data_IF_076009448420
#
_entry.id   IF_076009448420
#
_cell.length_a   1.000
_cell.length_b   1.000
_cell.length_c   1.000
_cell.angle_alpha   90.00
_cell.angle_beta   90.00
_cell.angle_gamma   90.00
#
_symmetry.space_group_name_H-M   'P 1'
#
loop_
_entity.id
_entity.type
_entity.pdbx_description
1 polymer ?
#
# COMPACT_ATOMS: atom_id res chain seq x y z
N UNK A 1 17.00 0.99 24.29
CA UNK A 1 15.87 1.08 25.29
C UNK A 1 14.79 0.82 23.83
N UNK A 2 13.96 -0.06 24.60
CA UNK A 2 12.41 -1.14 23.50
C UNK A 2 11.48 0.60 23.41
N UNK A 3 11.74 0.85 22.42
CA UNK A 3 10.42 1.81 21.98
C UNK A 3 9.09 1.83 21.89
N UNK A 4 8.01 2.42 22.68
CA UNK A 4 7.21 2.36 23.24
C UNK A 4 6.11 2.63 21.96
N UNK A 5 5.64 1.30 21.71
CA UNK A 5 4.46 1.45 20.62
C UNK A 5 3.38 2.16 20.32
N UNK A 6 2.73 2.94 19.77
CA UNK A 6 1.75 3.67 19.08
C UNK A 6 1.11 3.20 17.61
N UNK A 7 -0.30 3.41 17.96
CA UNK A 7 -1.44 3.67 17.03
C UNK A 7 -2.05 5.08 17.29
N UNK A 8 -2.86 5.24 15.97
CA UNK A 8 -3.63 6.15 15.77
C UNK A 8 -4.78 5.17 15.16
N UNK A 9 -6.09 5.07 15.55
CA UNK A 9 -7.50 4.41 14.71
C UNK A 9 -8.56 5.10 14.32
N UNK A 10 -8.55 5.38 13.33
CA UNK A 10 -9.98 6.53 13.35
C UNK A 10 -11.19 5.72 12.45
N UNK A 11 -12.50 5.54 12.54
CA UNK A 11 -13.13 4.38 11.99
C UNK A 11 -14.43 5.86 11.38
N UNK A 12 -14.53 5.76 10.05
CA UNK A 12 -15.93 6.80 9.70
C UNK A 12 -16.75 6.22 9.12
N UNK A 13 -17.86 6.82 9.48
CA UNK A 13 -19.51 6.17 8.64
C UNK A 13 -19.39 7.41 7.50
N UNK A 14 -19.66 7.43 6.51
CA UNK A 14 -20.01 8.41 5.21
C UNK A 14 -21.63 7.93 5.19
N UNK A 15 -22.81 8.52 4.98
CA UNK A 15 -24.18 8.74 4.42
C UNK A 15 -23.67 8.75 2.68
N UNK A 16 -24.85 8.32 2.28
CA UNK A 16 -25.11 8.22 1.03
C UNK A 16 -24.22 9.77 0.01
N UNK A 17 -24.27 10.31 0.48
CA UNK A 17 -23.85 12.01 -0.16
C UNK A 17 -22.50 12.09 -0.01
N UNK A 18 -21.79 11.15 0.65
CA UNK A 18 -20.33 11.19 1.19
C UNK A 18 -19.96 12.18 2.31
N UNK A 19 -21.22 12.55 3.48
CA UNK A 19 -21.07 13.39 4.95
C UNK A 19 -20.93 12.96 5.28
N UNK A 20 -19.78 12.87 6.63
CA UNK A 20 -19.57 12.11 7.64
C UNK A 20 -21.04 11.97 8.81
N UNK A 21 -21.37 10.73 8.34
CA UNK A 21 -22.06 10.47 9.53
C UNK A 21 -21.65 10.02 11.24
N UNK A 22 -21.21 9.31 11.33
CA UNK A 22 -19.74 9.13 12.49
C UNK A 22 -18.63 8.88 12.16
N UNK A 23 -18.07 9.82 13.37
CA UNK A 23 -16.23 9.64 13.38
C UNK A 23 -15.95 9.45 14.60
N UNK A 24 -14.88 8.44 15.05
CA UNK A 24 -14.15 8.24 15.93
C UNK A 24 -12.65 8.12 15.95
N UNK A 25 -11.93 8.49 17.10
CA UNK A 25 -10.62 8.25 16.97
C UNK A 25 -10.02 8.00 18.36
N UNK A 26 -9.18 7.17 18.05
CA UNK A 26 -8.59 6.60 19.23
C UNK A 26 -7.13 6.68 18.99
N UNK A 27 -6.44 7.25 19.67
CA UNK A 27 -5.04 7.90 19.79
C UNK A 27 -4.39 7.48 21.57
N UNK A 28 -3.04 6.53 20.98
CA UNK A 28 -2.21 5.47 21.95
C UNK A 28 -1.36 6.37 23.37
N UNK A 29 -0.93 7.40 22.10
CA UNK A 29 -0.69 8.53 23.35
C UNK A 29 -1.14 9.59 23.86
N UNK A 30 -2.52 9.53 23.70
CA UNK A 30 -3.38 10.50 23.97
C UNK A 30 -4.77 10.32 25.25
N UNK A 31 -4.24 9.17 25.42
CA UNK A 31 -5.66 8.61 26.27
C UNK A 31 -5.52 7.20 26.04
N UNK A 32 -5.25 6.16 27.89
CA UNK A 32 -5.21 4.82 27.83
C UNK A 32 -6.09 4.04 27.47
N UNK A 33 -7.62 4.67 27.28
CA UNK A 33 -8.44 3.65 26.75
C UNK A 33 -8.71 3.72 24.92
N UNK A 34 -7.65 3.07 24.61
CA UNK A 34 -7.06 2.34 23.35
C UNK A 34 -7.25 1.22 23.16
N UNK A 35 -8.33 1.50 22.14
CA UNK A 35 -8.26 -0.50 21.70
C UNK A 35 -7.21 -1.36 21.71
N UNK A 36 -7.43 -2.46 21.56
CA UNK A 36 -6.35 -3.98 21.06
C UNK A 36 -6.50 -3.73 19.38
N UNK A 37 -5.41 -3.45 19.19
CA UNK A 37 -5.46 -3.24 17.46
C UNK A 37 -4.10 -4.52 17.04
N UNK A 38 -4.66 -5.55 16.05
CA UNK A 38 -3.96 -6.66 15.51
C UNK A 38 -4.12 -5.95 13.91
N UNK A 39 -2.98 -5.97 13.21
CA UNK A 39 -3.31 -5.83 11.53
C UNK A 39 -2.20 -6.56 11.13
N UNK A 40 -2.42 -7.13 9.75
CA UNK A 40 -2.02 -7.62 8.41
C UNK A 40 -2.25 -6.91 7.22
N UNK A 41 -1.25 -6.20 6.83
CA UNK A 41 -1.58 -5.65 5.74
C UNK A 41 -0.62 -5.37 4.72
N UNK A 42 -0.40 -5.56 3.01
CA UNK A 42 0.05 -6.01 1.96
C UNK A 42 0.20 -5.06 0.93
N UNK A 43 1.37 -4.56 0.91
CA UNK A 43 1.13 -3.91 -0.51
C UNK A 43 2.43 -4.23 -1.28
N UNK A 44 2.04 -3.67 -2.51
CA UNK A 44 2.59 -4.45 -3.65
C UNK A 44 3.01 -3.51 -4.59
N UNK A 45 4.48 -3.35 -5.34
CA UNK A 45 4.48 -2.99 -6.66
C UNK A 45 3.11 -3.31 -7.78
N UNK A 46 2.71 -2.43 -8.67
CA UNK A 46 1.90 -3.06 -9.74
C UNK A 46 1.26 -4.49 -9.66
N UNK A 47 0.76 -4.29 -8.32
CA UNK A 47 0.01 -5.28 -8.13
C UNK A 47 -1.36 -4.45 -7.78
N UNK A 48 -2.82 -5.18 -8.76
CA UNK A 48 -3.87 -4.36 -9.02
C UNK A 48 -4.63 -4.79 -7.34
N UNK A 49 -4.11 -5.28 -6.28
CA UNK A 49 -4.93 -5.66 -4.76
C UNK A 49 -4.05 -4.89 -4.23
N UNK A 50 -4.08 -3.63 -4.19
CA UNK A 50 -3.47 -2.82 -2.96
C UNK A 50 -4.29 -3.14 -1.75
N UNK A 51 -3.16 -3.05 -1.05
CA UNK A 51 -2.98 -2.78 0.24
C UNK A 51 -4.67 -3.44 1.23
N UNK A 52 -4.79 -5.46 0.48
CA UNK A 52 -5.67 -5.75 1.18
C UNK A 52 -5.16 -6.23 2.92
N UNK A 53 -5.68 -6.55 3.43
CA UNK A 53 -5.46 -6.52 4.99
C UNK A 53 -6.60 -7.29 5.88
N UNK A 54 -6.41 -7.54 7.23
CA UNK A 54 -7.13 -7.51 8.18
C UNK A 54 -6.77 -6.82 9.22
N UNK A 55 -7.67 -6.20 9.97
CA UNK A 55 -7.83 -5.73 11.42
C UNK A 55 -8.35 -6.26 12.64
N UNK A 56 -8.10 -6.49 12.91
CA UNK A 56 -8.86 -6.96 14.24
C UNK A 56 -8.90 -6.36 15.49
N UNK A 57 -9.94 -5.48 16.10
CA UNK A 57 -10.08 -4.90 17.06
C UNK A 57 -10.90 -5.05 18.29
N UNK A 58 -10.50 -4.73 19.25
CA UNK A 58 -10.83 -5.74 20.88
C UNK A 58 -10.86 -4.27 22.08
N UNK A 59 -11.71 -3.85 22.30
CA UNK A 59 -12.21 -2.68 23.59
C UNK A 59 -13.12 -1.73 22.63
N UNK A 60 -13.86 -1.96 21.44
CA UNK A 60 -14.19 -1.11 21.10
C UNK A 60 -15.63 -0.75 22.28
N UNK A 61 -16.06 0.47 21.76
CA UNK A 61 -17.70 0.88 22.29
C UNK A 61 -18.93 0.03 21.39
N UNK A 62 -20.06 0.25 22.11
CA UNK A 62 -21.16 -0.27 21.64
C UNK A 62 -21.25 0.15 20.33
N UNK A 63 -21.44 1.48 20.33
CA UNK A 63 -21.57 2.48 19.18
C UNK A 63 -20.68 2.24 17.55
N UNK A 64 -19.31 2.27 18.52
CA UNK A 64 -18.39 1.92 16.81
C UNK A 64 -18.58 0.40 16.47
N UNK A 65 -19.17 -0.33 17.64
CA UNK A 65 -19.53 -2.10 16.85
C UNK A 65 -20.39 -2.26 16.19
N UNK A 66 -21.41 -0.94 16.51
CA UNK A 66 -22.73 -0.93 15.70
C UNK A 66 -22.34 -0.48 14.02
N UNK A 67 -21.66 0.58 14.22
CA UNK A 67 -21.43 1.50 12.99
C UNK A 67 -20.43 0.09 12.02
N UNK A 68 -19.43 -0.50 12.61
CA UNK A 68 -18.18 -1.83 11.87
C UNK A 68 -19.12 -2.29 11.39
N UNK A 69 -20.02 -3.18 11.80
CA UNK A 69 -21.08 -4.44 11.73
C UNK A 69 -21.84 -3.51 10.61
N UNK A 70 -22.43 -3.14 10.74
CA UNK A 70 -23.74 -2.45 9.90
C UNK A 70 -24.68 -3.11 10.15
N UNK A 71 -25.08 -3.61 10.94
CA UNK A 71 -26.67 -4.47 11.62
C UNK A 71 -27.95 -3.31 11.17
N UNK A 72 -27.67 -1.90 11.08
CA UNK A 72 -29.01 -1.43 10.38
C UNK A 72 -29.87 -1.84 9.16
N UNK A 73 -30.54 -2.04 9.06
CA UNK A 73 -31.34 -2.30 7.61
C UNK A 73 -30.79 -2.55 6.58
N UNK A 74 -31.08 -3.90 6.04
CA UNK A 74 -30.17 -4.04 4.77
C UNK A 74 -30.44 -2.86 3.46
N UNK A 75 -31.12 -2.38 3.12
CA UNK A 75 -31.31 -1.28 2.25
C UNK A 75 -30.89 -0.12 2.76
N UNK A 76 -30.68 0.36 3.00
CA UNK A 76 -30.71 1.91 3.70
C UNK A 76 -28.83 1.95 4.35
N UNK A 77 -28.05 0.57 4.24
CA UNK A 77 -26.82 0.49 4.91
C UNK A 77 -25.87 0.24 3.65
N UNK A 78 -26.29 -0.38 2.47
CA UNK A 78 -25.85 -0.67 1.03
C UNK A 78 -24.93 -0.04 0.56
N UNK A 79 -25.41 1.50 0.30
CA UNK A 79 -24.56 2.35 0.41
C UNK A 79 -24.03 3.32 1.11
N UNK A 80 -23.69 3.09 2.26
CA UNK A 80 -22.95 3.25 2.95
C UNK A 80 -21.75 3.29 3.74
N UNK A 81 -20.56 4.04 2.95
CA UNK A 81 -19.11 4.16 3.21
C UNK A 81 -19.05 3.92 4.67
N UNK A 82 -18.42 2.79 5.06
CA UNK A 82 -17.61 2.76 6.09
C UNK A 82 -16.12 2.47 6.40
N UNK A 83 -15.18 3.49 7.00
CA UNK A 83 -13.57 3.55 6.64
C UNK A 83 -13.08 3.52 7.69
N UNK A 84 -12.05 2.61 7.88
CA UNK A 84 -10.90 2.44 8.79
C UNK A 84 -9.46 3.41 8.35
N UNK A 85 -9.04 3.87 9.03
CA UNK A 85 -7.48 4.60 9.10
C UNK A 85 -6.96 4.01 9.85
N UNK A 86 -6.06 3.44 9.93
CA UNK A 86 -4.79 2.91 10.92
C UNK A 86 -3.38 3.73 10.76
N UNK A 87 -2.83 4.15 11.40
CA UNK A 87 -1.54 4.42 11.31
C UNK A 87 -1.02 3.83 13.05
N UNK A 88 0.62 3.16 12.49
CA UNK A 88 1.04 2.87 13.90
C UNK A 88 2.54 2.91 13.59
N UNK A 89 3.39 3.14 14.68
CA UNK A 89 4.75 3.04 14.89
C UNK A 89 5.08 2.84 16.06
N UNK A 90 5.92 4.18 16.55
CA UNK A 90 6.37 4.24 18.00
C UNK A 90 5.96 5.43 18.85
N UNK A 91 5.77 5.36 19.92
CA UNK A 91 5.74 6.78 20.88
C UNK A 91 6.84 7.80 19.95
N UNK A 92 6.37 9.18 19.67
CA UNK A 92 7.70 10.28 19.76
C UNK A 92 8.24 10.30 18.76
N UNK A 93 7.69 9.33 17.49
CA UNK A 93 7.89 9.42 16.15
C UNK A 93 6.94 9.35 15.37
N UNK A 94 6.90 10.27 13.91
CA UNK A 94 5.86 10.03 13.17
C UNK A 94 4.88 8.53 12.77
N UNK A 95 4.30 8.65 13.09
CA UNK A 95 3.71 7.06 12.69
C UNK A 95 3.27 7.32 10.98
N UNK A 96 3.62 6.03 10.67
CA UNK A 96 2.98 5.43 9.00
C UNK A 96 1.85 4.94 9.25
N UNK A 97 1.04 5.39 7.81
CA UNK A 97 0.19 5.35 7.30
C UNK A 97 -0.20 3.67 6.62
N UNK A 98 -1.05 2.55 7.63
CA UNK A 98 -0.85 1.51 7.52
C UNK A 98 -1.94 0.84 6.77
N UNK A 99 -3.20 1.48 6.65
CA UNK A 99 -4.08 1.36 5.77
C UNK A 99 -5.12 2.19 6.18
N UNK A 100 -5.73 2.92 5.19
CA UNK A 100 -6.97 3.86 4.72
C UNK A 100 -8.10 3.23 3.95
N UNK A 101 -9.39 2.66 4.38
CA UNK A 101 -9.64 1.58 3.46
C UNK A 101 -11.25 1.47 4.00
N UNK A 102 -11.76 0.58 2.75
CA UNK A 102 -13.34 0.42 3.41
C UNK A 102 -13.31 -0.95 3.71
N UNK A 103 -14.31 -1.02 4.54
CA UNK A 103 -14.43 -1.79 5.14
C UNK A 103 -15.74 -2.75 4.31
N UNK A 104 -15.53 -3.83 4.08
CA UNK A 104 -16.30 -5.07 3.34
C UNK A 104 -16.94 -5.90 3.80
N UNK A 105 -16.57 -6.41 5.43
CA UNK A 105 -16.88 -7.57 6.37
C UNK A 105 -16.61 -7.03 7.93
N UNK A 106 -16.83 -6.92 8.75
CA UNK A 106 -16.83 -6.66 10.15
C UNK A 106 -17.56 -8.12 11.07
N UNK A 107 -16.46 -9.30 11.28
CA UNK A 107 -17.49 -9.71 12.48
C UNK A 107 -16.72 -10.23 13.79
N UNK A 108 -17.38 -10.37 14.20
CA UNK A 108 -17.35 -10.38 15.83
C UNK A 108 -17.20 -12.04 16.68
N UNK A 109 -15.63 -12.08 16.90
CA UNK A 109 -15.65 -13.48 17.55
C UNK A 109 -16.11 -13.57 18.72
N UNK A 110 -16.14 -15.31 19.15
CA UNK A 110 -17.31 -15.89 20.37
C UNK A 110 -16.25 -15.21 21.96
N UNK A 111 -16.77 -14.79 22.59
CA UNK A 111 -16.40 -14.77 24.10
C UNK A 111 -15.21 -15.67 24.14
N UNK A 112 -14.21 -15.05 25.69
CA UNK A 112 -14.64 -13.77 26.37
C UNK A 112 -14.21 -12.44 25.73
N UNK A 113 -13.37 -12.68 25.01
CA UNK A 113 -13.15 -11.33 23.97
C UNK A 113 -13.41 -11.50 23.31
N UNK A 114 -14.29 -10.10 22.85
CA UNK A 114 -14.68 -10.07 21.95
C UNK A 114 -13.82 -9.49 20.79
N UNK A 115 -13.33 -9.78 19.48
CA UNK A 115 -12.76 -9.08 18.83
C UNK A 115 -13.87 -8.96 17.37
N UNK A 116 -13.54 -8.00 16.90
CA UNK A 116 -13.79 -7.68 15.73
C UNK A 116 -13.22 -7.40 14.64
N UNK A 117 -13.74 -8.62 13.77
CA UNK A 117 -12.45 -8.85 12.68
C UNK A 117 -12.89 -8.26 11.64
N UNK A 118 -12.51 -6.81 10.69
CA UNK A 118 -12.47 -6.32 9.62
C UNK A 118 -11.81 -6.96 8.27
N UNK A 119 -12.19 -7.27 7.03
CA UNK A 119 -11.68 -7.29 6.26
C UNK A 119 -11.46 -5.35 5.54
N UNK A 120 -10.10 -5.25 5.33
CA UNK A 120 -10.22 -4.12 4.57
C UNK A 120 -9.34 -4.06 3.66
N UNK A 121 -10.17 -2.97 2.20
CA UNK A 121 -9.12 -2.63 0.75
C UNK A 121 -9.01 -1.52 1.06
N UNK A 122 -7.95 -1.37 0.90
CA UNK A 122 -7.51 0.39 0.26
C UNK A 122 -8.51 1.18 -0.59
N UNK A 123 -8.66 2.61 -0.30
CA UNK A 123 -10.06 3.17 -0.58
C UNK A 123 -9.98 3.27 -1.68
N UNK A 124 -10.63 2.28 -2.70
CA UNK A 124 -11.01 1.97 -4.04
C UNK A 124 -12.56 1.79 -4.13
N UNK A 125 -13.77 2.88 -3.98
CA UNK A 125 -15.00 2.96 -3.81
C UNK A 125 -14.95 2.57 -5.58
N UNK A 126 -13.94 3.48 -6.24
CA UNK A 126 -14.27 3.16 -7.59
C UNK A 126 -13.93 1.84 -8.18
N UNK A 127 -12.93 1.28 -7.71
CA UNK A 127 -13.07 -0.54 -7.81
C UNK A 127 -13.82 -1.31 -8.63
N UNK A 128 -14.77 -1.40 -8.67
CA UNK A 128 -16.07 -2.01 -9.00
C UNK A 128 -17.06 -0.78 -10.60
N UNK A 129 -16.40 0.48 -9.84
CA UNK A 129 -17.42 0.91 -11.14
C UNK A 129 -16.48 0.92 -12.56
N UNK A 130 -17.14 0.83 -13.26
CA UNK A 130 -16.85 0.29 -14.65
C UNK A 130 -17.00 2.15 -15.75
N UNK A 131 -15.77 2.49 -15.97
CA UNK A 131 -15.56 4.09 -16.69
C UNK A 131 -15.19 3.52 -18.30
N UNK A 132 -15.38 4.27 -19.31
CA UNK A 132 -15.12 4.54 -20.19
C UNK A 132 -13.72 5.18 -20.68
N UNK A 133 -12.96 4.42 -20.83
CA UNK A 133 -11.47 5.70 -20.95
C UNK A 133 -11.27 5.54 -22.35
N UNK A 134 -11.18 6.80 -22.95
CA UNK A 134 -10.56 6.96 -24.37
C UNK A 134 -9.56 8.00 -25.02
N UNK A 135 -8.44 7.68 -25.35
CA UNK A 135 -7.32 8.79 -25.56
C UNK A 135 -7.65 9.01 -27.46
N UNK A 136 -6.91 10.48 -27.56
CA UNK A 136 -6.85 10.64 -29.24
C UNK A 136 -5.67 9.81 -29.73
N UNK A 137 -4.97 9.58 -30.75
CA UNK A 137 -4.11 8.75 -31.82
C UNK A 137 -2.94 10.09 -30.76
N UNK A 138 -1.29 9.54 -30.98
CA UNK A 138 -0.18 10.03 -31.12
C UNK A 138 -0.30 10.83 -29.69
N UNK A 139 -0.91 10.33 -28.35
CA UNK A 139 -0.99 11.20 -27.05
C UNK A 139 0.56 11.34 -26.31
N UNK A 140 1.10 12.15 -26.13
CA UNK A 140 2.38 11.95 -25.38
C UNK A 140 2.01 10.79 -24.47
N UNK A 141 3.03 10.29 -23.99
CA UNK A 141 3.01 9.41 -22.46
C UNK A 141 2.61 10.51 -21.60
N UNK A 142 3.55 11.24 -21.31
CA UNK A 142 2.62 12.22 -20.16
C UNK A 142 1.14 12.82 -19.79
N UNK A 143 0.76 12.86 -20.89
CA UNK A 143 -0.39 13.53 -21.31
C UNK A 143 -1.60 12.32 -21.81
N UNK A 144 -1.28 10.75 -21.94
CA UNK A 144 -1.57 9.66 -21.08
C UNK A 144 -2.13 9.56 -19.85
N UNK A 145 -0.62 9.71 -18.99
CA UNK A 145 -0.89 9.45 -17.74
C UNK A 145 -1.83 10.32 -16.89
N UNK A 146 -2.00 11.56 -17.53
CA UNK A 146 -2.91 12.55 -16.95
C UNK A 146 -4.46 12.57 -17.70
N UNK A 147 -4.32 12.00 -18.67
CA UNK A 147 -6.17 11.12 -18.85
C UNK A 147 -6.28 10.14 -18.09
N UNK A 148 -5.58 9.12 -17.92
CA UNK A 148 -5.75 7.99 -16.92
C UNK A 148 -6.42 8.42 -15.49
N UNK A 149 -5.53 9.46 -14.88
CA UNK A 149 -5.42 10.34 -13.50
C UNK A 149 -6.72 10.85 -13.91
N UNK A 150 -6.98 11.68 -14.92
CA UNK A 150 -8.93 12.65 -14.68
C UNK A 150 -9.34 11.16 -14.76
N UNK A 151 -9.22 10.60 -15.62
CA UNK A 151 -11.04 9.15 -15.75
C UNK A 151 -11.16 8.65 -14.51
N UNK A 152 -10.26 8.71 -13.90
CA UNK A 152 -10.22 7.73 -12.67
C UNK A 152 -10.31 8.96 -11.15
N UNK A 153 -10.61 10.62 -11.60
CA UNK A 153 -10.57 11.74 -10.72
C UNK A 153 -9.10 11.53 -9.27
N UNK A 154 -8.28 11.11 -10.00
CA UNK A 154 -6.90 10.94 -9.33
C UNK A 154 -6.69 12.35 -9.15
N UNK A 155 -5.85 12.80 -8.17
CA UNK A 155 -5.43 14.50 -8.40
C UNK A 155 -3.89 14.54 -8.13
N UNK A 156 -3.37 13.36 -7.47
CA UNK A 156 -1.80 13.40 -7.38
C UNK A 156 -1.43 12.31 -8.20
N UNK A 157 -0.22 12.76 -8.94
CA UNK A 157 0.36 11.79 -10.14
C UNK A 157 1.84 12.02 -9.72
N UNK A 158 2.82 10.64 -9.78
CA UNK A 158 3.89 10.25 -9.12
C UNK A 158 4.60 9.84 -10.11
N UNK A 159 5.28 10.69 -11.34
CA UNK A 159 5.74 10.18 -12.74
C UNK A 159 7.23 9.94 -12.19
N UNK A 160 7.53 8.41 -11.75
CA UNK A 160 9.18 8.55 -11.29
C UNK A 160 10.15 8.35 -13.14
N UNK A 161 9.05 8.06 -14.21
CA UNK A 161 10.05 7.67 -15.41
C UNK A 161 10.78 9.10 -15.83
N UNK A 162 12.17 9.25 -15.83
CA UNK A 162 12.91 10.47 -15.98
C UNK A 162 13.20 10.01 -17.93
N UNK A 163 13.93 8.80 -18.14
CA UNK A 163 14.29 8.43 -19.43
C UNK A 163 13.33 9.53 -20.54
N UNK A 164 13.98 10.48 -21.46
CA UNK A 164 13.30 10.58 -22.41
C UNK A 164 12.81 9.87 -23.88
N UNK A 165 13.53 9.04 -23.58
CA UNK A 165 12.87 7.41 -25.01
C UNK A 165 11.56 7.25 -24.55
N UNK A 166 10.94 7.20 -23.43
CA UNK A 166 10.03 7.05 -22.66
C UNK A 166 8.68 7.77 -22.60
N UNK A 167 9.61 9.35 -22.05
CA UNK A 167 8.19 10.50 -21.75
C UNK A 167 7.95 10.94 -23.22
N UNK A 168 8.97 10.85 -24.16
CA UNK A 168 8.31 11.05 -25.52
C UNK A 168 7.68 9.91 -26.30
N UNK A 169 7.16 9.20 -26.10
CA UNK A 169 6.56 8.18 -26.98
C UNK A 169 5.26 8.48 -26.83
N UNK A 170 5.09 8.32 -28.24
CA UNK A 170 3.23 8.69 -28.95
C UNK A 170 2.49 7.42 -28.87
N UNK A 171 1.95 7.48 -27.81
CA UNK A 171 0.72 6.31 -27.63
C UNK A 171 -0.23 6.54 -28.75
N UNK A 172 -0.31 5.26 -28.97
CA UNK A 172 -1.46 5.16 -30.56
C UNK A 172 -2.84 5.06 -29.56
N UNK A 173 -4.08 5.81 -29.93
CA UNK A 173 -5.38 5.91 -29.89
C UNK A 173 -5.58 4.43 -28.51
N UNK A 174 -6.37 5.07 -27.48
CA UNK A 174 -6.72 3.58 -26.67
C UNK A 174 -8.02 3.75 -26.44
N UNK A 175 -8.72 2.96 -26.41
CA UNK A 175 -10.14 2.37 -25.49
C UNK A 175 -10.79 1.71 -25.32
N UNK A 176 -10.99 1.89 -23.62
CA UNK A 176 -11.47 0.85 -22.81
C UNK A 176 -13.10 1.32 -22.37
N UNK A 177 -13.90 0.12 -22.85
CA UNK A 177 -15.03 0.37 -22.73
C UNK A 177 -15.67 0.02 -21.12
N UNK A 178 -16.26 0.31 -20.55
CA UNK A 178 -16.64 -0.55 -19.12
C UNK A 178 -15.60 -0.96 -18.55
N UNK A 179 -14.68 -0.38 -18.67
CA UNK A 179 -13.04 -1.05 -18.26
C UNK A 179 -13.61 -1.05 -16.15
N UNK A 180 -12.75 -1.75 -15.66
CA UNK A 180 -12.52 -1.58 -14.34
C UNK A 180 -11.82 -0.51 -13.66
N UNK A 181 -11.20 0.08 -12.83
CA UNK A 181 -9.73 1.20 -12.73
C UNK A 181 -8.60 0.22 -12.95
N UNK A 182 -8.74 -0.84 -12.22
CA UNK A 182 -7.35 -1.72 -13.23
C UNK A 182 -7.35 -1.72 -14.80
N UNK A 183 -8.32 -2.60 -15.05
CA UNK A 183 -7.77 -2.01 -16.89
C UNK A 183 -7.24 -0.75 -16.97
N UNK A 184 -7.74 0.07 -17.10
CA UNK A 184 -7.55 1.84 -17.16
C UNK A 184 -6.37 1.82 -16.59
N UNK A 185 -5.79 1.55 -15.64
CA UNK A 185 -4.55 1.89 -15.00
C UNK A 185 -3.07 0.94 -15.55
N UNK A 186 -3.93 -0.69 -15.66
CA UNK A 186 -3.26 -1.57 -16.22
C UNK A 186 -2.75 -1.14 -17.46
N UNK A 187 -3.23 -0.42 -18.56
CA UNK A 187 -3.23 0.38 -19.91
C UNK A 187 -2.03 1.37 -20.11
N UNK A 188 -1.45 1.70 -18.72
CA UNK A 188 -0.11 2.43 -18.43
C UNK A 188 1.01 1.32 -19.10
N UNK A 189 1.02 0.16 -18.36
CA UNK A 189 1.74 -0.71 -18.31
C UNK A 189 1.89 -1.51 -18.64
N UNK A 190 0.83 -1.63 -20.07
CA UNK A 190 0.70 -2.49 -21.30
C UNK A 190 1.38 -1.48 -22.76
N UNK A 191 1.42 -0.56 -22.83
CA UNK A 191 2.15 0.28 -23.01
C UNK A 191 3.48 0.01 -23.77
N UNK A 192 4.12 -0.06 -22.52
CA UNK A 192 5.81 -0.37 -22.47
C UNK A 192 6.02 -1.70 -21.40
N UNK A 193 5.32 -2.79 -22.61
CA UNK A 193 5.81 -4.16 -22.10
C UNK A 193 7.50 -4.34 -22.50
N UNK A 194 8.19 -4.79 -21.85
CA UNK A 194 9.22 -5.03 -21.57
C UNK A 194 9.64 -5.77 -23.02
N UNK A 195 10.65 -5.39 -23.91
CA UNK A 195 11.47 -5.68 -25.01
C UNK A 195 12.45 -4.94 -25.16
N UNK A 196 13.19 -5.23 -26.33
CA UNK A 196 14.54 -4.20 -26.63
C UNK A 196 14.01 -2.46 -26.89
N UNK A 197 13.38 -2.10 -27.52
CA UNK A 197 13.10 -0.60 -27.30
C UNK A 197 12.88 -0.22 -25.76
N UNK A 198 12.23 -0.72 -24.80
CA UNK A 198 11.90 -0.56 -23.38
C UNK A 198 12.44 -1.91 -22.98
N UNK A 199 13.71 -1.61 -21.93
CA UNK A 199 14.17 -3.17 -21.29
C UNK A 199 13.53 -2.78 -20.32
N UNK A 200 13.16 -1.98 -19.62
CA UNK A 200 12.92 -1.68 -18.14
C UNK A 200 11.54 -1.84 -17.48
N UNK A 201 10.67 -1.59 -19.38
CA UNK A 201 9.10 -1.71 -19.14
C UNK A 201 8.77 -0.68 -18.10
N UNK A 202 7.71 -0.41 -17.77
CA UNK A 202 6.66 0.41 -17.29
C UNK A 202 5.67 -0.15 -16.33
N UNK A 203 5.67 0.24 -15.16
CA UNK A 203 4.36 -0.15 -13.84
C UNK A 203 3.85 0.66 -13.43
N UNK A 204 2.23 1.04 -13.54
CA UNK A 204 1.42 1.64 -12.56
C UNK A 204 0.74 0.88 -11.63
N UNK A 205 0.55 1.97 -10.62
CA UNK A 205 -0.35 1.71 -9.34
C UNK A 205 -0.66 2.66 -8.52
N UNK A 206 -1.57 2.97 -8.06
CA UNK A 206 -2.05 3.44 -6.89
C UNK A 206 -1.86 3.48 -5.54
N UNK A 207 -0.95 4.36 -4.61
CA UNK A 207 -0.97 4.36 -3.49
C UNK A 207 -1.45 5.97 -2.81
N UNK A 208 -2.11 5.48 -1.83
CA UNK A 208 -2.87 6.80 -1.13
C UNK A 208 -3.35 7.63 -2.40
N UNK A 209 -4.26 7.13 -2.52
CA UNK A 209 -5.29 8.05 -3.68
C UNK A 209 -3.84 8.78 -4.67
N UNK A 210 -2.87 8.13 -4.69
CA UNK A 210 -1.72 9.03 -6.04
C UNK A 210 -1.44 7.77 -7.10
N UNK A 211 -1.70 8.33 -7.98
CA UNK A 211 -1.03 7.33 -9.35
C UNK A 211 0.61 7.16 -9.37
N UNK A 212 1.19 6.30 -9.22
CA UNK A 212 2.32 6.27 -9.55
C UNK A 212 2.80 5.56 -10.51
N UNK A 213 3.71 6.30 -11.26
CA UNK A 213 4.29 5.13 -12.62
C UNK A 213 5.82 5.67 -12.37
N UNK A 214 5.80 4.33 -12.58
CA UNK A 214 7.76 3.56 -12.02
C UNK A 214 8.18 2.80 -13.64
N UNK A 215 9.33 2.46 -12.99
CA UNK A 215 10.04 0.95 -14.22
C UNK A 215 9.82 -0.02 -13.19
N UNK A 216 9.49 -1.07 -14.15
CA UNK A 216 9.43 -2.66 -13.54
C UNK A 216 10.37 -3.09 -13.25
N UNK A 217 11.54 -2.39 -14.10
CA UNK A 217 12.95 -2.86 -13.46
C UNK A 217 13.86 -1.47 -13.53
N UNK A 218 14.23 -0.98 -12.63
CA UNK A 218 15.05 -0.10 -12.37
C UNK A 218 16.37 -0.01 -13.26
N UNK A 219 16.74 1.36 -13.69
CA UNK A 219 17.23 1.99 -14.60
C UNK A 219 18.71 1.73 -13.75
N UNK A 220 19.69 1.61 -14.79
CA UNK A 220 20.94 1.73 -13.76
C UNK A 220 21.96 2.85 -13.11
N UNK A 221 21.02 4.47 -13.65
CA UNK A 221 21.46 5.18 -13.10
C UNK A 221 20.31 6.12 -12.04
N UNK A 222 19.50 4.91 -11.48
CA UNK A 222 18.29 5.39 -10.63
C UNK A 222 19.00 6.53 -9.81
N UNK A 223 18.58 7.42 -9.23
CA UNK A 223 19.00 7.59 -8.15
C UNK A 223 18.91 7.08 -6.49
N UNK A 224 17.72 6.00 -6.70
CA UNK A 224 17.36 5.91 -5.83
C UNK A 224 18.97 4.37 -5.30
N UNK A 225 19.32 3.80 -6.34
CA UNK A 225 20.68 2.91 -6.47
C UNK A 225 22.03 3.54 -6.05
N UNK A 226 21.77 5.19 -5.95
CA UNK A 226 22.77 6.20 -6.09
C UNK A 226 22.97 6.33 -4.07
N UNK A 227 21.53 6.39 -3.93
CA UNK A 227 21.14 6.24 -2.32
C UNK A 227 20.13 5.91 -1.86
N UNK A 228 21.01 4.13 -1.33
CA UNK A 228 20.09 3.50 -1.11
C UNK A 228 19.62 3.50 0.44
N UNK A 229 18.53 2.83 0.96
CA UNK A 229 18.32 3.01 2.67
C UNK A 229 19.19 1.56 2.87
N UNK A 230 19.64 1.92 3.99
CA UNK A 230 20.59 0.48 4.37
C UNK A 230 19.96 -0.03 5.85
N UNK A 231 19.87 -1.03 5.51
CA UNK A 231 18.92 -2.30 6.44
C UNK A 231 20.13 -3.48 6.65
N UNK A 232 20.12 -3.53 8.49
CA UNK A 232 21.11 -4.42 8.76
C UNK A 232 20.62 -4.66 10.10
N UNK A 233 21.31 -5.29 10.80
CA UNK A 233 21.32 -5.81 12.22
C UNK A 233 20.92 -4.29 13.43
N UNK A 234 21.81 -3.55 13.11
CA UNK A 234 21.84 -2.06 13.62
C UNK A 234 20.92 -1.11 13.63
N UNK A 235 19.88 -1.26 12.38
CA UNK A 235 19.04 -0.14 12.44
C UNK A 235 17.78 -0.81 12.53
N UNK A 236 17.37 -2.41 12.80
CA UNK A 236 16.30 -2.86 13.36
C UNK A 236 16.21 -4.36 12.25
N UNK A 237 16.89 -4.75 11.46
CA UNK A 237 16.49 -5.98 10.58
C UNK A 237 16.67 -6.80 11.54
N UNK A 238 15.56 -8.14 11.59
CA UNK A 238 15.26 -9.24 12.60
C UNK A 238 15.77 -10.57 11.77
N UNK A 239 16.51 -10.92 12.73
CA UNK A 239 16.75 -13.02 11.72
C UNK A 239 17.84 -12.54 11.00
N UNK A 240 17.31 -13.95 9.76
CA UNK A 240 18.44 -13.80 8.79
C UNK A 240 17.12 -13.11 7.83
N UNK A 241 17.89 -12.78 6.33
CA UNK A 241 17.34 -12.78 4.94
C UNK A 241 17.00 -13.94 4.48
N UNK A 242 15.97 -14.25 4.22
CA UNK A 242 15.37 -15.18 3.28
C UNK A 242 15.51 -14.96 1.68
N UNK A 243 16.22 -15.91 1.53
CA UNK A 243 16.77 -15.50 0.18
C UNK A 243 16.18 -17.22 -0.74
N UNK A 244 15.80 -16.63 -1.63
CA UNK A 244 15.08 -17.81 -3.24
C UNK A 244 15.66 -17.42 -3.94
N UNK A 245 14.84 -18.36 -5.24
CA UNK A 245 15.20 -17.98 -6.54
C UNK A 245 16.83 -17.49 -7.02
N UNK A 246 17.62 -18.43 -6.49
CA UNK A 246 19.20 -18.37 -6.73
C UNK A 246 19.54 -17.00 -6.33
N UNK A 247 18.82 -16.17 -5.05
CA UNK A 247 19.66 -14.90 -4.73
C UNK A 247 18.89 -13.89 -5.26
N UNK A 248 17.97 -14.21 -5.98
CA UNK A 248 17.25 -13.15 -6.83
C UNK A 248 16.32 -12.32 -5.82
N UNK A 249 15.46 -13.19 -5.39
CA UNK A 249 14.14 -12.70 -4.37
C UNK A 249 15.11 -13.21 -2.60
N UNK A 250 14.62 -11.37 -1.75
CA UNK A 250 14.65 -11.22 -0.91
C UNK A 250 14.07 -10.86 0.29
N UNK A 251 13.61 -11.54 1.55
CA UNK A 251 12.58 -11.00 2.14
C UNK A 251 13.10 -10.94 3.38
N UNK A 252 13.23 -9.51 3.89
CA UNK A 252 13.75 -8.83 4.83
C UNK A 252 13.03 -8.67 6.04
N UNK A 253 12.78 -8.76 7.33
CA UNK A 253 12.52 -9.03 8.70
C UNK A 253 12.76 -7.71 9.41
N UNK A 254 12.11 -6.37 9.40
CA UNK A 254 12.50 -5.79 10.51
C UNK A 254 11.56 -5.50 11.76
N UNK A 255 11.73 -4.70 12.40
CA UNK A 255 10.75 -3.99 13.24
C UNK A 255 9.93 -3.24 12.52
N UNK A 256 9.00 -2.83 12.99
CA UNK A 256 7.86 -2.21 12.13
C UNK A 256 8.55 -0.60 11.65
N UNK A 257 8.76 -0.20 10.52
CA UNK A 257 9.57 0.25 9.95
C UNK A 257 8.95 0.82 8.92
N UNK A 258 7.89 2.00 8.91
CA UNK A 258 7.20 2.85 7.95
C UNK A 258 8.09 3.87 7.00
N UNK A 259 9.22 3.77 7.40
CA UNK A 259 9.53 4.65 6.22
C UNK A 259 10.42 3.97 4.73
N UNK A 260 10.03 2.93 4.57
CA UNK A 260 10.55 2.22 3.72
C UNK A 260 9.35 1.60 3.15
N UNK A 261 9.05 1.93 1.68
CA UNK A 261 7.99 2.15 1.22
C UNK A 261 8.24 0.92 -0.20
N UNK A 262 7.27 0.72 -0.75
CA UNK A 262 6.95 0.09 -2.29
C UNK A 262 8.05 0.99 -3.15
N UNK A 263 8.72 0.65 -3.97
CA UNK A 263 9.62 1.25 -4.94
C UNK A 263 10.84 2.08 -4.68
N UNK A 264 11.32 1.62 -3.57
CA UNK A 264 12.79 2.40 -2.61
C UNK A 264 13.79 0.97 -2.66
N UNK A 265 14.90 1.33 -2.56
CA UNK A 265 16.28 0.84 -3.22
C UNK A 265 16.71 0.69 -1.35
N UNK A 266 17.07 -0.65 -1.34
CA UNK A 266 18.00 -0.81 0.31
C UNK A 266 18.92 -1.67 0.18
N UNK A 267 19.94 -0.99 0.53
CA UNK A 267 21.32 -1.99 0.91
C UNK A 267 21.04 -2.41 2.08
N UNK A 268 20.80 -4.09 1.84
CA UNK A 268 21.11 -5.00 2.83
C UNK A 268 22.41 -5.68 3.34
N UNK A 269 22.77 -5.54 4.65
CA UNK A 269 23.97 -5.86 4.99
C UNK A 269 23.76 -7.29 5.86
N UNK A 270 23.81 -8.30 6.16
CA UNK A 270 24.21 -9.47 6.85
C UNK A 270 25.14 -9.85 7.29
N UNK A 271 25.73 -10.12 8.11
CA UNK A 271 27.13 -10.41 8.72
C UNK A 271 27.46 -11.74 8.67
N UNK A 272 26.03 -12.43 8.84
CA UNK A 272 26.00 -13.83 9.24
C UNK A 272 25.60 -14.33 8.04
N UNK A 273 25.29 -13.80 7.18
CA UNK A 273 25.09 -14.27 5.59
C UNK A 273 25.57 -13.12 4.69
N UNK A 274 26.96 -12.62 4.29
CA UNK A 274 27.83 -12.04 3.83
C UNK A 274 27.37 -12.46 1.80
N UNK A 275 27.14 -13.61 1.80
CA UNK A 275 27.02 -13.31 -0.10
C UNK A 275 25.59 -13.33 -0.11
N UNK A 276 25.01 -12.91 0.77
CA UNK A 276 23.26 -11.85 -0.08
C UNK A 276 23.41 -10.63 0.74
N UNK A 277 24.39 -10.26 0.72
CA UNK A 277 24.54 -8.42 0.81
C UNK A 277 24.74 -8.31 -0.52
N UNK A 278 23.73 -6.79 -0.66
CA UNK A 278 23.82 -6.16 -1.92
C UNK A 278 22.52 -5.05 -2.13
N UNK A 279 22.14 -4.75 -3.28
CA UNK A 279 21.28 -3.84 -3.70
C UNK A 279 19.74 -4.32 -4.00
N UNK A 280 18.95 -4.08 -3.33
CA UNK A 280 18.05 -4.43 -3.58
C UNK A 280 16.57 -3.71 -3.84
N UNK A 281 15.96 -3.71 -4.35
CA UNK A 281 14.60 -3.46 -4.69
C UNK A 281 13.45 -3.56 -4.12
N UNK A 282 12.68 -2.73 -3.53
CA UNK A 282 11.25 -3.27 -2.88
C UNK A 282 10.14 -3.21 -3.84
N UNK A 283 10.02 -4.75 -3.85
CA UNK A 283 8.96 -4.99 -4.87
C UNK A 283 7.36 -5.08 -4.02
N UNK A 284 7.72 -5.05 -2.55
CA UNK A 284 6.27 -5.24 -1.81
C UNK A 284 6.57 -5.23 -0.42
N UNK A 285 5.99 -4.73 0.54
CA UNK A 285 5.73 -4.80 2.28
C UNK A 285 4.37 -5.11 2.89
N UNK A 286 5.00 -6.17 4.09
CA UNK A 286 4.01 -6.43 4.61
C UNK A 286 4.16 -5.95 5.87
N UNK A 287 3.21 -5.45 6.58
CA UNK A 287 2.69 -4.59 8.02
C UNK A 287 2.33 -5.82 8.30
N UNK A 288 2.80 -6.31 9.84
CA UNK A 288 2.05 -6.86 10.67
C UNK A 288 2.33 -6.57 12.24
N UNK A 289 0.84 -6.37 12.73
CA UNK A 289 1.14 -6.05 14.30
C UNK A 289 0.21 -6.35 15.46
N UNK A 290 0.58 -6.40 16.72
CA UNK A 290 -0.40 -6.54 17.36
C UNK A 290 -0.07 -4.95 18.69
N UNK A 291 -0.95 -4.27 18.77
CA UNK A 291 -0.48 -3.13 20.13
C UNK A 291 -0.13 -3.74 20.99
N UNK A 292 -0.94 -4.27 21.68
CA UNK A 292 -0.73 -4.77 22.88
C UNK A 292 -0.07 -6.52 22.97
N UNK A 293 0.72 -6.82 22.08
CA UNK A 293 0.92 -8.01 21.82
C UNK A 293 2.53 -8.18 21.48
N UNK A 294 3.02 -9.49 20.37
CA UNK A 294 4.28 -9.55 20.58
C UNK A 294 5.18 -9.20 19.15
N UNK A 295 3.95 -9.10 18.01
CA UNK A 295 4.29 -8.75 16.70
C UNK A 295 3.92 -7.44 16.74
N UNK A 296 4.98 -6.60 15.46
CA UNK A 296 5.54 -5.53 15.30
C UNK A 296 6.78 -5.53 14.27
N UNK A 297 6.12 -5.72 12.88
CA UNK A 297 6.97 -5.99 12.00
C UNK A 297 6.69 -5.53 10.94
N UNK A 298 8.19 -5.19 10.28
CA UNK A 298 7.68 -4.75 8.41
C UNK A 298 8.23 -6.25 7.42
N UNK A 299 8.13 -6.99 6.75
CA UNK A 299 8.08 -7.74 5.45
C UNK A 299 8.45 -7.17 4.56
N UNK A 300 9.91 -6.89 4.05
CA UNK A 300 10.44 -6.08 3.01
C UNK A 300 10.70 -7.59 2.09
N UNK A 301 9.64 -7.09 0.73
CA UNK A 301 9.57 -7.99 -0.21
C UNK A 301 10.57 -8.09 -1.08
N UNK A 302 11.86 -8.16 -2.07
CA UNK A 302 12.81 -7.26 -2.49
C UNK A 302 13.16 -8.50 -3.82
N UNK A 303 13.64 -7.70 -4.87
CA UNK A 303 14.19 -8.12 -5.72
C UNK A 303 15.69 -7.88 -5.69
N UNK A 304 16.82 -8.43 -6.31
CA UNK A 304 18.12 -7.87 -6.26
C UNK A 304 18.24 -6.80 -7.58
N UNK A 305 18.76 -5.64 -7.33
CA UNK A 305 18.66 -5.22 -8.61
C UNK A 305 20.05 -5.12 -9.12
N UNK A 306 20.06 -5.71 -10.54
CA UNK A 306 20.86 -6.09 -11.55
C UNK A 306 22.02 -5.13 -11.52
N UNK A 307 23.15 -5.89 -11.40
CA UNK A 307 24.57 -5.02 -10.98
C UNK A 307 24.87 -4.22 -9.85
N UNK A 308 24.06 -5.00 -9.06
CA UNK A 308 24.47 -4.00 -7.35
C UNK A 308 25.37 -4.84 -6.71
#
# INVERSE_FOLDING_TARGET
MLKKRAIELTITKYDQNGKVEFQKEFNSSRSDICPNVKFNFQKYVGSIMYGQGKISICGLDKKSIEVLTGFLSIDSELNKKRVITLKAGYEGEELGLMVDGTIFGALPTIPPDIWLNCDVINNYEQANDKKNFSTSDNLLFTDYIQAVADTLNIKKIENRIKEPSYLNRKISKQAIKAGSMFNIVYSISDVFAINNKYPYGVTAYIENETLIVDYTDLIPNDERIQTPILVNKDNGMIGLPEITNAGQICNITTLLNTSIKTGDVIKMESSQIPSANGLFYVIGVTYSGEYRGNNWYSVFHCRRVANG
#
